data_IF_203855439603
#
_entry.id   IF_203855439603
#
_cell.length_a   1.000
_cell.length_b   1.000
_cell.length_c   1.000
_cell.angle_alpha   90.00
_cell.angle_beta   90.00
_cell.angle_gamma   90.00
#
_symmetry.space_group_name_H-M   'P 1'
#
loop_
_entity.id
_entity.type
_entity.pdbx_description
1 polymer ?
#
# COMPACT_ATOMS: atom_id res chain seq x y z
N UNK A 1 -0.44 50.53 7.90
CA UNK A 1 1.22 50.39 7.59
C UNK A 1 1.57 48.64 7.53
N UNK A 2 1.92 48.14 6.71
CA UNK A 2 2.73 46.86 6.72
C UNK A 2 2.03 46.37 5.68
N UNK A 3 1.98 46.46 4.20
CA UNK A 3 2.18 45.37 3.22
C UNK A 3 2.84 44.95 2.52
N UNK A 4 3.20 43.86 3.94
CA UNK A 4 4.51 42.76 3.31
C UNK A 4 4.58 41.98 1.61
N UNK A 5 4.88 42.79 0.89
CA UNK A 5 5.39 42.22 -0.59
C UNK A 5 5.44 40.84 -0.96
N UNK A 6 4.22 40.17 -1.57
CA UNK A 6 4.35 38.44 -1.96
C UNK A 6 5.95 38.43 -3.04
N UNK A 7 6.97 38.19 -2.82
CA UNK A 7 7.87 37.49 -3.28
C UNK A 7 7.88 37.02 -4.35
N UNK A 8 7.30 37.56 -6.08
CA UNK A 8 7.39 36.79 -6.91
C UNK A 8 8.71 35.96 -7.41
N UNK A 9 8.52 34.58 -6.72
CA UNK A 9 9.61 33.72 -7.31
C UNK A 9 10.11 33.75 -8.70
N UNK A 10 10.82 34.15 -9.01
CA UNK A 10 11.28 34.21 -10.84
C UNK A 10 11.82 32.81 -10.69
N UNK A 11 11.07 32.13 -11.66
CA UNK A 11 11.47 30.59 -12.69
C UNK A 11 12.61 31.23 -12.87
N UNK A 12 14.05 30.24 -13.10
CA UNK A 12 14.89 30.13 -13.30
C UNK A 12 14.49 29.82 -15.03
N UNK A 13 15.42 30.02 -16.11
CA UNK A 13 15.51 29.53 -17.21
C UNK A 13 15.47 27.98 -16.95
N UNK A 14 14.92 27.29 -17.32
CA UNK A 14 14.87 25.68 -17.46
C UNK A 14 15.95 24.75 -18.15
N UNK A 15 17.28 24.76 -17.90
CA UNK A 15 18.05 24.11 -19.06
C UNK A 15 17.57 23.04 -19.86
N UNK A 16 17.85 22.88 -21.01
CA UNK A 16 17.19 21.71 -21.93
C UNK A 16 17.54 20.46 -21.29
N UNK A 17 18.56 19.69 -20.42
CA UNK A 17 19.07 18.94 -19.30
C UNK A 17 17.74 18.83 -18.48
N UNK A 18 17.24 19.38 -17.67
CA UNK A 18 16.21 19.28 -17.04
C UNK A 18 14.88 19.13 -17.13
N UNK A 19 14.55 19.53 -19.08
CA UNK A 19 13.26 19.24 -19.78
C UNK A 19 13.27 17.74 -19.85
N UNK A 20 14.70 17.21 -20.50
CA UNK A 20 14.82 15.85 -20.28
C UNK A 20 14.60 14.76 -19.39
N UNK A 21 15.31 15.51 -18.18
CA UNK A 21 15.11 14.41 -17.45
C UNK A 21 13.97 14.23 -16.33
N UNK A 22 13.10 15.65 -16.34
CA UNK A 22 11.86 15.38 -16.10
C UNK A 22 10.65 14.80 -16.92
N UNK A 23 11.15 14.93 -18.39
CA UNK A 23 9.87 13.88 -19.25
C UNK A 23 10.37 12.39 -18.89
N UNK A 24 11.67 12.13 -18.85
CA UNK A 24 11.91 10.75 -18.50
C UNK A 24 11.45 10.20 -17.31
N UNK A 25 11.51 11.30 -15.90
CA UNK A 25 10.74 11.01 -14.94
C UNK A 25 9.52 10.71 -14.96
N UNK A 26 8.78 11.58 -15.99
CA UNK A 26 7.34 11.21 -15.79
C UNK A 26 7.25 10.23 -16.67
N UNK A 27 7.84 9.81 -17.63
CA UNK A 27 7.61 8.58 -18.53
C UNK A 27 7.63 7.27 -17.55
N UNK A 28 8.57 7.27 -16.80
CA UNK A 28 8.85 5.96 -15.52
C UNK A 28 7.68 6.10 -14.88
N UNK A 29 7.47 6.89 -13.98
CA UNK A 29 6.45 7.02 -12.97
C UNK A 29 5.23 7.12 -14.17
N UNK A 30 4.81 7.21 -15.46
CA UNK A 30 3.16 7.10 -15.93
C UNK A 30 3.33 5.68 -16.52
N UNK A 31 4.68 4.93 -16.87
CA UNK A 31 4.44 3.46 -17.00
C UNK A 31 4.40 2.46 -15.76
N UNK A 32 4.61 3.07 -14.25
CA UNK A 32 4.70 2.03 -13.29
C UNK A 32 3.14 2.25 -12.71
N UNK A 33 2.92 3.63 -13.07
CA UNK A 33 1.15 4.12 -12.95
C UNK A 33 0.22 2.81 -13.54
N UNK A 34 0.27 2.85 -14.76
CA UNK A 34 0.33 2.00 -15.92
C UNK A 34 0.22 0.53 -15.61
N UNK A 35 1.49 0.05 -14.77
CA UNK A 35 1.38 -1.14 -14.62
C UNK A 35 1.00 -1.66 -12.97
N UNK A 36 0.42 -0.46 -12.26
CA UNK A 36 -0.47 -0.92 -11.14
C UNK A 36 -1.69 -0.77 -11.54
N UNK A 37 -2.35 0.30 -12.82
CA UNK A 37 -3.62 0.38 -13.08
C UNK A 37 -4.37 -0.86 -13.34
N UNK A 38 -3.17 -1.42 -14.50
CA UNK A 38 -3.59 -3.17 -15.23
C UNK A 38 -4.43 -4.13 -14.14
N UNK A 39 -3.77 -4.24 -13.28
CA UNK A 39 -4.01 -5.40 -12.82
C UNK A 39 -5.66 -5.02 -11.50
N UNK A 40 -5.78 -3.80 -11.43
CA UNK A 40 -6.84 -3.28 -10.54
C UNK A 40 -8.59 -3.12 -11.59
N UNK A 41 -8.22 -2.62 -13.15
CA UNK A 41 -8.73 -2.82 -14.23
C UNK A 41 -9.33 -4.24 -14.04
N UNK A 42 -8.59 -5.30 -14.57
CA UNK A 42 -8.53 -6.62 -14.15
C UNK A 42 -9.79 -7.31 -13.39
N UNK A 43 -9.14 -6.90 -11.94
CA UNK A 43 -10.02 -7.29 -10.83
C UNK A 43 -11.26 -6.46 -10.66
N UNK A 44 -11.39 -5.14 -11.08
CA UNK A 44 -12.92 -4.78 -11.33
C UNK A 44 -13.61 -4.90 -12.30
N UNK A 45 -13.31 -5.66 -13.61
CA UNK A 45 -13.89 -5.96 -14.81
C UNK A 45 -14.10 -7.58 -14.17
N UNK A 46 -13.48 -8.34 -13.72
CA UNK A 46 -13.54 -9.80 -12.98
C UNK A 46 -15.08 -9.17 -11.54
N UNK A 47 -15.20 -8.94 -11.34
CA UNK A 47 -15.66 -8.48 -9.78
C UNK A 47 -17.46 -8.07 -10.31
N UNK A 48 -17.42 -7.48 -11.78
CA UNK A 48 -18.61 -7.03 -12.46
C UNK A 48 -18.94 -8.09 -13.14
N UNK A 49 -18.11 -8.97 -13.54
CA UNK A 49 -18.77 -10.43 -14.34
C UNK A 49 -18.62 -11.86 -14.02
N UNK A 50 -20.13 -12.14 -14.19
CA UNK A 50 -20.60 -13.23 -13.54
C UNK A 50 -19.49 -14.54 -13.95
N UNK A 51 -19.34 -15.67 -12.81
CA UNK A 51 -18.78 -16.55 -13.03
C UNK A 51 -19.22 -17.67 -13.76
N UNK A 52 -19.98 -17.62 -14.41
CA UNK A 52 -20.32 -18.07 -15.82
C UNK A 52 -19.77 -17.83 -17.04
N UNK A 53 -19.60 -16.46 -17.40
CA UNK A 53 -18.69 -15.99 -18.61
C UNK A 53 -17.50 -16.15 -18.53
N UNK A 54 -16.59 -16.32 -17.20
CA UNK A 54 -15.36 -16.33 -17.41
C UNK A 54 -14.48 -17.97 -17.82
N UNK A 55 -15.94 -18.89 -17.39
CA UNK A 55 -15.39 -19.96 -17.85
C UNK A 55 -15.39 -20.64 -19.68
N UNK A 56 -16.27 -19.63 -20.37
CA UNK A 56 -16.53 -20.02 -21.80
C UNK A 56 -15.60 -18.55 -22.56
N UNK A 57 -15.60 -17.43 -22.22
CA UNK A 57 -14.84 -16.62 -23.51
C UNK A 57 -13.49 -15.74 -23.17
N UNK A 58 -12.89 -16.41 -21.64
CA UNK A 58 -11.63 -16.20 -21.38
C UNK A 58 -12.00 -14.41 -20.61
N UNK A 59 -10.57 -13.96 -20.00
CA UNK A 59 -10.24 -12.67 -19.44
C UNK A 59 -10.38 -11.49 -20.43
N UNK A 60 -11.79 -11.13 -20.76
CA UNK A 60 -11.73 -9.75 -21.68
C UNK A 60 -12.03 -9.02 -21.05
N UNK A 61 -11.13 -7.87 -21.47
CA UNK A 61 -10.41 -6.47 -20.65
C UNK A 61 -11.81 -5.49 -20.55
N UNK A 62 -13.33 -6.02 -21.43
CA UNK A 62 -14.22 -5.15 -21.28
C UNK A 62 -15.59 -6.18 -20.77
N UNK A 63 -16.06 -6.24 -19.94
CA UNK A 63 -17.52 -7.04 -19.34
C UNK A 63 -18.44 -7.04 -20.78
N UNK A 64 -18.31 -8.41 -20.81
CA UNK A 64 -19.64 -8.45 -21.96
C UNK A 64 -21.12 -8.17 -21.31
N UNK A 65 -20.92 -8.88 -20.14
CA UNK A 65 -22.63 -8.77 -19.18
C UNK A 65 -21.95 -8.33 -17.66
N UNK A 66 -22.50 -7.43 -17.54
CA UNK A 66 -22.84 -6.18 -16.34
C UNK A 66 -24.11 -7.31 -15.23
N UNK A 67 -23.16 -8.13 -14.00
CA UNK A 67 -24.56 -8.89 -13.26
C UNK A 67 -24.42 -8.67 -11.77
N UNK A 68 -24.92 -8.39 -11.56
CA UNK A 68 -24.91 -7.58 -9.97
C UNK A 68 -25.18 -9.02 -8.58
N UNK A 69 -25.62 -10.36 -9.50
CA UNK A 69 -25.96 -11.71 -8.53
C UNK A 69 -24.54 -11.84 -7.66
N UNK A 70 -23.48 -11.00 -7.77
CA UNK A 70 -22.44 -11.65 -7.13
C UNK A 70 -22.26 -10.94 -5.81
N UNK A 71 -23.01 -9.29 -5.60
CA UNK A 71 -22.93 -8.35 -4.49
C UNK A 71 -24.39 -8.80 -3.75
N UNK A 72 -25.36 -9.78 -4.71
CA UNK A 72 -26.68 -9.70 -4.23
C UNK A 72 -26.47 -11.31 -3.19
N UNK A 73 -25.20 -12.08 -3.30
CA UNK A 73 -25.00 -13.53 -2.51
C UNK A 73 -23.86 -12.56 -1.60
N UNK A 74 -23.60 -11.96 -1.77
CA UNK A 74 -22.64 -10.77 -0.08
C UNK A 74 -23.96 -10.46 0.65
N UNK A 75 -24.57 -9.98 0.33
CA UNK A 75 -25.69 -9.26 1.04
C UNK A 75 -26.63 -10.60 1.79
N UNK A 76 -26.62 -11.62 1.44
CA UNK A 76 -27.59 -13.06 1.89
C UNK A 76 -26.81 -13.27 3.14
N UNK A 77 -25.60 -13.35 3.70
CA UNK A 77 -24.61 -13.90 4.93
C UNK A 77 -24.42 -12.46 5.35
N UNK A 78 -25.00 -11.29 5.62
CA UNK A 78 -24.80 -10.19 6.32
C UNK A 78 -24.43 -10.36 7.75
N UNK A 79 -24.79 -11.12 8.52
CA UNK A 79 -24.02 -11.48 9.48
C UNK A 79 -22.44 -12.12 9.68
N UNK A 80 -21.69 -12.78 9.01
CA UNK A 80 -20.35 -13.13 8.58
C UNK A 80 -19.79 -11.94 7.97
N UNK A 81 -20.09 -11.45 6.77
CA UNK A 81 -19.57 -10.70 7.05
C UNK A 81 -19.27 -9.02 7.58
N UNK A 82 -20.42 -8.93 8.26
CA UNK A 82 -20.06 -7.85 8.94
C UNK A 82 -19.51 -7.77 10.31
N UNK A 83 -19.34 -9.63 10.88
CA UNK A 83 -18.20 -9.88 12.13
C UNK A 83 -16.73 -10.04 11.09
N UNK A 84 -16.58 -10.85 10.32
CA UNK A 84 -15.37 -10.28 9.38
C UNK A 84 -14.41 -9.30 9.32
N UNK A 85 -15.52 -8.64 9.27
CA UNK A 85 -15.08 -6.66 8.85
C UNK A 85 -14.79 -6.06 9.85
N UNK A 86 -15.69 -6.36 10.96
CA UNK A 86 -15.09 -6.14 12.54
C UNK A 86 -14.28 -6.61 13.08
N UNK A 87 -13.76 -7.88 12.57
CA UNK A 87 -12.41 -8.29 13.43
C UNK A 87 -11.38 -7.54 12.62
N UNK A 88 -11.46 -7.38 10.90
CA UNK A 88 -10.35 -7.26 10.34
C UNK A 88 -10.30 -5.81 10.97
N UNK A 89 -11.43 -5.11 10.76
CA UNK A 89 -10.89 -3.58 11.58
C UNK A 89 -10.41 -3.32 13.18
N UNK A 90 -10.98 -4.09 13.84
CA UNK A 90 -10.39 -3.96 15.37
C UNK A 90 -8.88 -4.87 15.38
N UNK A 91 -8.14 -5.62 14.06
CA UNK A 91 -6.97 -6.42 14.39
C UNK A 91 -5.94 -4.84 14.06
N UNK A 92 -6.54 -4.77 12.76
CA UNK A 92 -5.79 -3.39 12.33
C UNK A 92 -5.59 -2.28 13.06
N UNK A 93 -6.88 -1.74 13.51
CA UNK A 93 -6.51 -0.50 14.20
C UNK A 93 -6.18 -0.91 15.90
N UNK A 94 -6.46 -1.71 16.43
CA UNK A 94 -5.58 -2.18 17.58
C UNK A 94 -4.12 -2.37 17.67
N UNK A 95 -3.49 -3.57 16.59
CA UNK A 95 -2.47 -3.58 16.29
C UNK A 95 -1.43 -2.22 15.13
N UNK A 96 -2.18 -1.48 14.79
CA UNK A 96 -1.19 -0.14 14.49
C UNK A 96 -1.34 0.46 15.50
N UNK A 97 -2.20 1.14 16.28
CA UNK A 97 -1.97 1.19 17.54
C UNK A 97 -0.81 1.18 18.81
N UNK A 98 -1.14 -0.52 19.00
CA UNK A 98 -0.16 -1.06 19.72
C UNK A 98 1.46 -0.87 19.21
N UNK A 99 1.44 -1.43 17.85
CA UNK A 99 2.86 -1.27 16.93
C UNK A 99 2.93 0.19 16.76
N UNK A 100 2.11 1.42 16.53
CA UNK A 100 3.02 2.96 16.57
C UNK A 100 3.06 3.16 18.29
N UNK A 101 2.41 2.74 19.10
CA UNK A 101 3.30 3.31 20.32
C UNK A 101 4.38 2.22 20.79
N UNK A 102 4.40 1.13 20.60
CA UNK A 102 5.62 0.39 20.85
C UNK A 102 7.21 1.14 20.10
N UNK A 103 7.00 0.92 18.85
CA UNK A 103 7.87 1.45 18.06
C UNK A 103 8.18 2.81 17.85
N UNK A 104 7.61 3.78 18.54
CA UNK A 104 7.20 5.15 18.94
C UNK A 104 8.35 5.38 20.09
N UNK A 105 7.91 4.51 21.01
CA UNK A 105 8.79 4.55 22.60
C UNK A 105 10.21 3.87 22.04
N UNK A 106 10.50 2.22 21.54
CA UNK A 106 11.85 2.09 21.00
C UNK A 106 12.58 2.96 20.05
N UNK A 107 12.11 3.93 18.90
CA UNK A 107 12.56 4.91 18.32
C UNK A 107 13.12 5.93 19.08
N UNK A 108 12.47 6.79 20.51
CA UNK A 108 12.79 7.80 21.26
C UNK A 108 13.99 7.52 21.98
N UNK A 109 13.97 6.19 22.40
CA UNK A 109 15.49 5.64 23.40
C UNK A 109 16.24 5.64 22.02
N UNK A 110 16.54 5.71 21.40
CA UNK A 110 17.36 5.40 19.84
C UNK A 110 18.14 6.46 19.13
N UNK A 111 16.72 7.49 19.37
CA UNK A 111 17.31 8.81 18.63
C UNK A 111 18.10 9.57 19.56
N UNK A 112 17.51 9.75 21.21
CA UNK A 112 18.68 10.15 22.19
C UNK A 112 20.09 9.75 22.25
N UNK A 113 20.45 10.86 22.07
CA UNK A 113 22.06 10.68 21.27
C UNK A 113 23.27 10.46 22.33
N UNK A 114 22.70 10.39 23.82
CA UNK A 114 23.74 9.75 25.07
C UNK A 114 23.44 8.33 25.34
N UNK A 115 22.51 7.30 24.65
CA UNK A 115 22.80 5.93 24.82
C UNK A 115 23.91 5.59 24.62
N UNK A 116 24.57 4.94 25.54
CA UNK A 116 25.98 4.47 25.45
C UNK A 116 26.04 3.20 24.89
N UNK A 117 24.83 2.40 24.55
CA UNK A 117 24.28 1.14 23.90
C UNK A 117 23.86 1.10 22.62
N UNK A 118 23.32 2.07 21.68
CA UNK A 118 22.83 2.56 20.74
C UNK A 118 23.44 1.78 19.58
N UNK A 119 24.64 1.31 19.54
CA UNK A 119 25.16 0.53 18.46
C UNK A 119 24.69 -1.33 18.58
N UNK A 120 24.43 -1.77 19.91
CA UNK A 120 24.10 -3.21 19.97
C UNK A 120 23.20 -3.17 19.78
N UNK A 121 22.26 -2.06 20.43
CA UNK A 121 20.07 -2.05 19.98
C UNK A 121 20.14 -1.61 18.69
N UNK A 122 20.94 -1.00 18.31
CA UNK A 122 20.12 -0.75 16.95
C UNK A 122 20.84 -2.06 15.61
N UNK A 123 21.74 -2.21 15.96
CA UNK A 123 22.15 -3.63 15.10
C UNK A 123 21.45 -4.57 15.36
N UNK A 124 20.65 -5.02 16.47
CA UNK A 124 20.13 -6.46 16.93
C UNK A 124 18.47 -6.20 15.64
N UNK A 125 18.04 -4.51 16.09
CA UNK A 125 16.72 -4.49 15.38
C UNK A 125 17.10 -4.28 13.75
N UNK A 126 18.35 -3.98 12.84
CA UNK A 126 18.33 -4.47 12.09
C UNK A 126 18.75 -5.39 11.48
N UNK A 127 19.49 -6.45 12.10
CA UNK A 127 19.56 -8.06 12.30
C UNK A 127 18.03 -8.34 12.42
N UNK A 128 17.14 -8.65 13.18
CA UNK A 128 16.29 -9.08 12.98
C UNK A 128 15.26 -8.02 11.84
N UNK A 129 15.52 -7.36 11.26
CA UNK A 129 14.95 -7.05 10.00
C UNK A 129 15.11 -7.91 9.10
N UNK A 130 16.61 -7.94 8.60
CA UNK A 130 17.19 -8.72 7.38
C UNK A 130 17.16 -10.18 7.96
N UNK A 131 17.49 -10.68 8.78
CA UNK A 131 16.51 -11.78 9.59
C UNK A 131 15.21 -12.25 9.32
N UNK A 132 14.84 -11.26 9.85
CA UNK A 132 13.51 -10.87 10.12
C UNK A 132 12.12 -12.07 9.14
N UNK A 133 11.50 -12.84 10.13
CA UNK A 133 10.58 -13.71 9.60
C UNK A 133 10.69 -14.33 8.58
N UNK A 134 12.18 -15.84 8.61
CA UNK A 134 11.71 -16.93 7.52
C UNK A 134 9.93 -17.28 7.92
N UNK A 135 8.83 -16.85 7.19
CA UNK A 135 8.12 -17.29 6.68
C UNK A 135 7.86 -18.26 6.21
N UNK A 136 9.12 -19.06 5.85
CA UNK A 136 9.12 -20.66 5.17
C UNK A 136 9.11 -21.26 6.74
N UNK A 137 9.73 -21.26 7.55
CA UNK A 137 9.46 -22.07 8.67
C UNK A 137 8.32 -22.47 9.93
N UNK A 138 7.60 -20.99 9.29
CA UNK A 138 6.17 -21.09 10.07
C UNK A 138 5.00 -22.01 8.78
N UNK A 139 5.53 -21.79 7.38
CA UNK A 139 5.10 -22.34 6.87
C UNK A 139 4.62 -23.91 6.62
N UNK A 140 5.95 -24.45 7.20
CA UNK A 140 6.59 -26.12 7.10
C UNK A 140 5.90 -26.56 8.44
N UNK A 141 5.59 -25.47 9.42
CA UNK A 141 5.11 -26.33 10.77
C UNK A 141 3.44 -26.52 11.04
N UNK A 142 2.85 -25.98 9.81
CA UNK A 142 1.22 -25.68 10.05
C UNK A 142 1.31 -26.64 8.88
N UNK A 143 1.40 -27.46 7.81
CA UNK A 143 1.75 -28.82 7.01
C UNK A 143 1.67 -30.43 7.90
#
# INVERSE_FOLDING_TARGET
MFMAGVKHQSKKPIGRDRIVFNILSYVILGALSLACLLPFLLVLSGSVSEQYAIQLHGYSLLPEKISFDAYKMLFRIPEELLRAYGVTIFVTVTGTLLGLWLTSMAAYVLANRDFRYRYQVSFFFYFTSVFGADKSAFAETVR
#
